data_IF_896557772176
#
_entry.id   IF_896557772176
#
_cell.length_a   1.000
_cell.length_b   1.000
_cell.length_c   1.000
_cell.angle_alpha   90.00
_cell.angle_beta   90.00
_cell.angle_gamma   90.00
#
_symmetry.space_group_name_H-M   'P 1'
#
loop_
_entity.id
_entity.type
_entity.pdbx_description
1 polymer ?
#
# COMPACT_ATOMS: atom_id res chain seq x y z
N UNK A 1 -5.63 0.47 -15.04
CA UNK A 1 -5.28 -0.91 -14.45
C UNK A 1 -4.78 -1.96 -15.34
N UNK A 2 -4.35 -3.07 -15.13
CA UNK A 2 -4.38 -4.18 -15.84
C UNK A 2 -5.37 -5.19 -15.17
N UNK A 3 -6.11 -6.55 -15.44
CA UNK A 3 -7.18 -6.83 -15.00
C UNK A 3 -7.19 -7.36 -13.48
N UNK A 4 -5.45 -7.80 -13.23
CA UNK A 4 -5.43 -8.55 -12.20
C UNK A 4 -5.00 -6.71 -11.10
N UNK A 5 -4.43 -6.23 -11.16
CA UNK A 5 -3.84 -4.79 -11.29
C UNK A 5 -5.32 -4.37 -10.60
N UNK A 6 -6.48 -4.13 -11.22
CA UNK A 6 -7.58 -3.24 -11.18
C UNK A 6 -8.28 -4.28 -10.02
N UNK A 7 -8.46 -6.10 -10.21
CA UNK A 7 -9.18 -5.97 -9.26
C UNK A 7 -8.49 -6.33 -7.52
N UNK A 8 -7.24 -5.88 -7.70
CA UNK A 8 -6.79 -5.73 -6.11
C UNK A 8 -6.73 -4.23 -5.90
N UNK A 9 -6.59 -3.06 -6.81
CA UNK A 9 -7.07 -2.48 -6.28
C UNK A 9 -8.73 -2.41 -5.77
N UNK A 10 -9.59 -2.71 -6.47
CA UNK A 10 -10.63 -3.00 -5.90
C UNK A 10 -11.16 -3.46 -4.70
N UNK A 11 -10.30 -4.17 -4.24
CA UNK A 11 -10.39 -4.41 -3.42
C UNK A 11 -9.75 -4.20 -1.89
N UNK A 12 -8.84 -3.41 -2.02
CA UNK A 12 -8.46 -2.57 -1.52
C UNK A 12 -9.16 -1.21 -1.04
N UNK A 13 -9.47 -0.47 -2.17
CA UNK A 13 -10.56 0.60 -2.09
C UNK A 13 -11.84 0.29 -1.46
N UNK A 14 -12.37 -0.62 -1.72
CA UNK A 14 -14.02 -1.19 -0.62
C UNK A 14 -13.29 -1.22 0.30
N UNK A 15 -12.20 -1.90 0.94
CA UNK A 15 -11.92 -1.99 2.25
C UNK A 15 -11.78 -0.47 2.97
N UNK A 16 -11.30 0.23 2.00
CA UNK A 16 -10.86 1.60 2.46
C UNK A 16 -12.31 2.06 2.81
N UNK A 17 -13.50 2.15 1.72
CA UNK A 17 -14.60 3.09 1.50
C UNK A 17 -15.26 2.27 2.86
N UNK A 18 -15.45 0.82 3.54
CA UNK A 18 -16.31 0.47 4.47
C UNK A 18 -15.07 0.66 5.91
N UNK A 19 -13.88 1.00 5.71
CA UNK A 19 -12.98 1.44 6.92
C UNK A 19 -13.58 2.85 7.12
N UNK A 20 -13.80 3.60 6.18
CA UNK A 20 -14.11 5.18 6.57
C UNK A 20 -15.50 5.63 7.04
N UNK A 21 -16.63 4.27 6.63
CA UNK A 21 -17.98 4.41 6.91
C UNK A 21 -17.93 4.13 8.35
N UNK A 22 -17.03 3.57 9.09
CA UNK A 22 -17.45 3.30 10.40
C UNK A 22 -17.95 1.66 10.70
N UNK A 23 -17.78 1.18 9.40
CA UNK A 23 -18.03 -0.60 9.57
C UNK A 23 -16.89 -1.37 10.14
N UNK A 24 -17.28 -2.13 11.06
CA UNK A 24 -16.46 -3.26 11.31
C UNK A 24 -15.71 -4.29 10.44
N UNK A 25 -15.18 -4.06 9.84
CA UNK A 25 -14.27 -4.92 8.96
C UNK A 25 -13.18 -5.44 9.25
N UNK A 26 -12.44 -6.59 8.93
CA UNK A 26 -11.93 -7.51 9.68
C UNK A 26 -10.46 -7.05 8.67
N UNK A 27 -9.52 -7.05 9.39
CA UNK A 27 -8.12 -6.47 8.54
C UNK A 27 -7.32 -7.41 7.24
N UNK A 28 -7.80 -6.54 6.07
CA UNK A 28 -6.97 -6.47 5.13
C UNK A 28 -5.84 -7.19 4.90
N UNK A 29 -5.62 -8.69 4.78
CA UNK A 29 -3.80 -9.11 4.56
C UNK A 29 -4.12 -9.94 3.43
N UNK A 30 -3.43 -9.31 2.31
CA UNK A 30 -3.27 -9.34 0.84
C UNK A 30 -1.75 -9.71 0.53
N UNK A 31 -1.35 -10.68 0.04
CA UNK A 31 -0.19 -10.54 -0.66
C UNK A 31 -0.51 -10.54 -2.72
N UNK A 32 -0.08 -9.65 -3.33
CA UNK A 32 0.30 -9.41 -4.47
C UNK A 32 1.35 -10.19 -5.22
N UNK A 33 1.49 -11.32 -5.65
CA UNK A 33 2.16 -12.04 -6.27
C UNK A 33 1.92 -11.53 -7.68
N UNK A 34 3.42 -11.83 -8.22
CA UNK A 34 3.77 -11.61 -9.94
C UNK A 34 4.98 -11.36 -10.32
N UNK A 35 5.62 -11.74 -11.24
CA UNK A 35 7.16 -11.91 -11.99
C UNK A 35 7.24 -10.24 -11.56
N UNK A 36 8.70 -9.52 -11.58
CA UNK A 36 9.33 -8.30 -11.64
C UNK A 36 8.79 -7.67 -12.91
N UNK A 37 8.60 -6.37 -12.81
CA UNK A 37 7.92 -5.73 -14.13
C UNK A 37 6.37 -5.54 -14.42
N UNK A 38 5.78 -6.51 -13.86
CA UNK A 38 4.12 -6.68 -14.25
C UNK A 38 3.37 -5.46 -13.68
N UNK A 39 3.89 -4.52 -13.11
CA UNK A 39 3.16 -3.25 -13.08
C UNK A 39 2.73 -3.38 -11.39
N UNK A 40 3.34 -4.25 -10.45
CA UNK A 40 2.78 -4.10 -9.15
C UNK A 40 3.17 -2.58 -8.38
N UNK A 41 3.61 -1.77 -8.89
CA UNK A 41 4.06 -0.71 -8.15
C UNK A 41 3.01 0.41 -8.74
N UNK A 42 2.03 0.12 -10.15
CA UNK A 42 1.39 1.20 -10.42
C UNK A 42 -0.15 0.76 -9.31
N UNK A 43 -0.08 -0.27 -8.86
CA UNK A 43 -1.18 -1.05 -8.29
C UNK A 43 -0.68 -0.09 -6.48
N UNK A 44 0.14 -0.10 -5.61
CA UNK A 44 0.56 0.87 -4.68
C UNK A 44 0.31 2.40 -5.14
N UNK A 45 0.82 2.90 -6.65
CA UNK A 45 0.34 4.03 -7.04
C UNK A 45 -0.93 4.50 -6.50
N UNK A 46 -1.45 3.44 -7.25
CA UNK A 46 -3.24 4.16 -7.68
C UNK A 46 -3.92 4.16 -6.11
N UNK A 47 -3.33 2.93 -5.57
CA UNK A 47 -3.89 2.98 -4.19
C UNK A 47 -3.85 4.43 -3.13
N UNK A 48 -2.46 4.94 -3.36
CA UNK A 48 -1.98 6.00 -2.68
C UNK A 48 -2.69 7.32 -2.93
N UNK A 49 -3.09 7.84 -4.61
CA UNK A 49 -4.42 8.15 -4.83
C UNK A 49 -5.47 8.49 -4.77
N UNK A 50 -6.13 7.19 -4.43
CA UNK A 50 -7.32 6.68 -3.81
C UNK A 50 -7.45 7.77 -2.06
N UNK A 51 -6.28 6.95 -1.65
CA UNK A 51 -6.54 7.62 -0.30
C UNK A 51 -6.05 9.37 0.10
N UNK A 52 -5.67 9.70 -1.00
CA UNK A 52 -5.58 11.17 -1.38
C UNK A 52 -6.56 11.86 -1.76
N UNK A 53 -7.66 11.26 -2.60
CA UNK A 53 -8.66 11.91 -2.65
C UNK A 53 -9.60 11.72 -1.92
N UNK A 54 -9.53 10.92 -1.35
CA UNK A 54 -10.37 10.25 0.46
C UNK A 54 -10.20 11.19 1.71
N UNK A 55 -8.55 12.40 1.08
CA UNK A 55 -8.63 13.25 2.41
C UNK A 55 -7.78 12.33 3.43
N UNK A 56 -7.63 11.05 3.72
CA UNK A 56 -6.91 10.21 4.58
C UNK A 56 -5.70 9.70 4.32
N UNK A 57 -5.11 10.19 3.70
CA UNK A 57 -3.09 9.88 3.34
C UNK A 57 -2.74 9.61 4.67
N UNK A 58 -3.14 10.29 5.87
CA UNK A 58 -2.40 10.03 6.85
C UNK A 58 -2.50 9.05 7.62
N UNK A 59 -3.56 7.80 6.80
CA UNK A 59 -3.80 6.42 7.33
C UNK A 59 -3.44 5.43 6.76
N UNK A 60 -2.48 5.64 5.59
CA UNK A 60 -1.36 4.86 5.11
C UNK A 60 -0.06 5.15 5.22
N UNK A 61 0.74 3.79 5.56
CA UNK A 61 2.09 4.05 5.84
C UNK A 61 2.46 3.27 4.50
N UNK A 62 3.58 3.47 4.00
CA UNK A 62 4.28 2.63 2.56
C UNK A 62 5.46 2.27 3.45
N UNK A 63 5.85 1.04 3.16
CA UNK A 63 6.98 0.50 3.67
C UNK A 63 7.69 -0.48 2.45
N UNK A 64 8.98 -0.61 2.54
CA UNK A 64 9.89 -1.53 1.74
C UNK A 64 11.11 -1.66 2.53
N UNK A 65 12.10 -2.89 2.03
CA UNK A 65 12.78 -3.13 2.72
C UNK A 65 14.35 -2.46 2.60
N UNK A 66 14.39 -2.08 1.43
CA UNK A 66 15.58 -1.38 0.98
C UNK A 66 15.72 0.27 0.94
N UNK A 67 16.16 1.12 0.80
CA UNK A 67 16.29 2.61 0.64
C UNK A 67 15.78 3.22 -0.70
N UNK A 68 16.22 2.42 -1.46
CA UNK A 68 15.92 2.42 -2.88
C UNK A 68 13.94 2.32 -3.32
N UNK A 69 13.96 1.42 -2.71
CA UNK A 69 12.35 0.91 -3.17
C UNK A 69 11.87 1.26 -2.30
N UNK A 70 11.88 1.61 -1.00
CA UNK A 70 11.36 3.13 -0.32
C UNK A 70 11.10 3.86 -1.29
N UNK A 71 11.82 4.75 -1.19
CA UNK A 71 11.78 6.15 -2.33
C UNK A 71 11.23 5.99 -3.44
N UNK A 72 10.82 4.68 -4.34
CA UNK A 72 9.96 4.62 -5.70
C UNK A 72 8.57 4.57 -5.03
N UNK A 73 8.32 4.20 -3.87
CA UNK A 73 6.71 4.53 -3.21
C UNK A 73 6.61 5.63 -2.22
N UNK A 74 7.55 6.77 -2.14
CA UNK A 74 7.58 7.59 -1.58
C UNK A 74 7.02 7.37 0.02
N UNK A 75 7.81 5.89 0.05
CA UNK A 75 7.64 5.51 2.00
C UNK A 75 8.94 5.81 2.61
N UNK A 76 9.04 4.81 3.53
CA UNK A 76 10.62 4.31 4.41
C UNK A 76 10.56 2.83 4.49
N UNK A 77 11.60 2.58 4.83
CA UNK A 77 12.07 1.78 5.65
C UNK A 77 11.13 0.69 6.75
N UNK A 78 11.04 -0.86 6.42
CA UNK A 78 10.30 -1.28 7.52
C UNK A 78 11.17 -0.90 9.01
N UNK A 79 12.52 -0.94 8.79
CA UNK A 79 13.43 -0.84 10.16
C UNK A 79 12.78 0.48 10.39
N UNK A 80 12.83 1.74 9.54
CA UNK A 80 12.48 3.11 9.93
C UNK A 80 11.17 3.25 11.33
N UNK A 81 10.49 2.62 9.94
CA UNK A 81 8.50 2.68 10.66
C UNK A 81 8.10 1.84 11.68
N UNK A 82 9.17 0.64 11.95
CA UNK A 82 8.58 -0.26 13.05
C UNK A 82 10.17 0.48 14.22
N UNK A 83 10.66 1.00 13.80
CA UNK A 83 11.48 1.64 14.91
C UNK A 83 12.96 0.76 15.58
N UNK A 84 13.20 0.01 14.54
CA UNK A 84 14.12 -1.44 14.88
C UNK A 84 15.39 -0.72 14.22
N UNK A 85 16.42 -0.66 15.58
CA UNK A 85 17.64 -0.10 14.50
C UNK A 85 18.55 -1.68 14.30
N UNK A 86 19.13 -1.30 13.12
CA UNK A 86 20.03 -2.05 12.35
C UNK A 86 21.57 -2.78 12.64
N UNK A 87 22.04 -3.07 13.46
CA UNK A 87 22.87 -3.39 13.89
C UNK A 87 24.26 -3.77 12.76
N UNK A 88 25.15 -2.50 12.81
CA UNK A 88 26.28 -3.05 11.80
C UNK A 88 27.10 -3.62 12.85
#
# INVERSE_FOLDING_TARGET
LRPDQFRAYSIIVWHLDQTLAGADVPPLRMILYGEGGTGKSRVIQTVSEAFAARGCTYMLVKAAYTGIAASLIDGKTTHVIAHISVRK
#
